data_IF_708428385164
#
_entry.id   IF_708428385164
#
_cell.length_a   1.000
_cell.length_b   1.000
_cell.length_c   1.000
_cell.angle_alpha   90.00
_cell.angle_beta   90.00
_cell.angle_gamma   90.00
#
_symmetry.space_group_name_H-M   'P 1'
#
loop_
_entity.id
_entity.type
_entity.pdbx_description
1 polymer ?
#
# COMPACT_ATOMS: atom_id res chain seq x y z
N UNK A 1 17.01 1.17 -24.70
CA UNK A 1 16.05 0.29 -25.87
C UNK A 1 14.57 0.47 -25.83
N UNK A 2 13.73 0.83 -27.06
CA UNK A 2 12.74 1.34 -27.34
C UNK A 2 11.60 0.66 -27.55
N UNK A 3 10.75 0.72 -27.03
CA UNK A 3 9.05 0.14 -27.02
C UNK A 3 8.43 1.44 -28.16
N UNK A 4 7.59 0.72 -29.31
CA UNK A 4 6.90 1.49 -30.21
C UNK A 4 5.61 1.14 -30.08
N UNK A 5 4.83 1.80 -30.90
CA UNK A 5 3.53 1.80 -31.16
C UNK A 5 2.69 0.86 -30.08
N UNK A 6 2.85 1.37 -28.94
CA UNK A 6 1.56 1.08 -27.76
C UNK A 6 0.42 1.37 -27.25
N UNK A 7 -0.45 1.37 -26.77
CA UNK A 7 -1.21 2.43 -26.02
C UNK A 7 -1.31 2.38 -24.36
N UNK A 8 -0.49 3.42 -24.32
CA UNK A 8 0.43 3.81 -23.19
C UNK A 8 -0.82 4.72 -22.33
N UNK A 9 -0.93 4.19 -21.13
CA UNK A 9 -1.46 4.64 -20.31
C UNK A 9 -0.54 5.37 -19.13
N UNK A 10 0.08 6.54 -19.06
CA UNK A 10 1.20 7.03 -18.50
C UNK A 10 0.84 7.38 -17.21
N UNK A 11 -0.33 7.58 -16.41
CA UNK A 11 -0.96 8.26 -15.37
C UNK A 11 -0.83 10.03 -14.95
N UNK A 12 -0.20 10.54 -16.02
CA UNK A 12 0.06 11.73 -16.02
C UNK A 12 -0.68 12.53 -17.16
N UNK A 13 -1.06 11.89 -18.07
CA UNK A 13 -2.03 12.55 -18.94
C UNK A 13 -2.84 11.30 -19.85
N UNK A 14 -4.27 11.79 -20.30
CA UNK A 14 -5.05 10.81 -21.57
C UNK A 14 -4.31 9.60 -22.04
N UNK A 15 -4.40 8.64 -21.82
CA UNK A 15 -3.84 7.25 -22.86
C UNK A 15 -4.12 7.77 -24.08
N UNK A 16 -2.57 7.57 -25.03
CA UNK A 16 -2.74 8.10 -25.88
C UNK A 16 -1.63 6.77 -27.35
N UNK A 17 -1.63 6.79 -28.20
CA UNK A 17 -0.33 5.72 -28.99
C UNK A 17 0.32 6.31 -29.24
N UNK A 18 1.67 5.55 -29.02
CA UNK A 18 2.81 6.45 -28.74
C UNK A 18 4.23 5.23 -28.47
N UNK A 19 5.43 5.86 -28.00
CA UNK A 19 6.33 5.07 -28.06
C UNK A 19 7.30 5.19 -26.65
N UNK A 20 7.79 4.78 -25.84
CA UNK A 20 8.84 5.01 -25.03
C UNK A 20 10.18 4.21 -25.23
N UNK A 21 11.15 4.81 -24.28
CA UNK A 21 12.83 4.68 -23.85
C UNK A 21 13.02 4.19 -22.90
N UNK A 22 13.49 3.11 -22.50
CA UNK A 22 14.26 2.75 -21.09
C UNK A 22 15.43 2.89 -21.25
N UNK A 23 16.00 3.20 -19.71
CA UNK A 23 17.79 2.81 -20.18
C UNK A 23 18.23 2.70 -18.31
N UNK A 24 18.85 1.51 -17.88
CA UNK A 24 19.62 2.02 -16.42
C UNK A 24 18.67 1.95 -15.71
N UNK A 25 17.09 0.99 -16.23
CA UNK A 25 15.89 0.89 -15.35
C UNK A 25 15.29 2.24 -14.99
N UNK A 26 15.13 2.82 -15.69
CA UNK A 26 14.54 4.18 -15.90
C UNK A 26 13.84 4.55 -17.66
N UNK A 27 12.96 5.38 -17.35
CA UNK A 27 12.40 5.85 -18.18
C UNK A 27 12.84 6.55 -18.79
N UNK A 28 13.31 7.03 -19.78
CA UNK A 28 14.70 8.07 -20.67
C UNK A 28 13.81 9.09 -21.86
N UNK A 29 12.81 8.65 -22.52
CA UNK A 29 11.67 9.12 -22.74
C UNK A 29 10.50 8.64 -22.80
N UNK A 30 9.13 9.50 -22.85
CA UNK A 30 7.94 9.11 -23.53
C UNK A 30 7.08 10.04 -24.57
N UNK A 31 6.78 9.30 -25.61
CA UNK A 31 6.23 10.18 -26.76
C UNK A 31 5.57 9.71 -27.99
N UNK A 32 5.38 10.52 -28.85
CA UNK A 32 5.30 10.05 -30.24
C UNK A 32 6.53 10.33 -31.24
N UNK A 33 6.25 9.04 -32.02
CA UNK A 33 7.02 9.38 -33.47
C UNK A 33 8.81 9.05 -32.87
N UNK A 34 9.05 8.60 -31.29
CA UNK A 34 10.62 8.34 -31.48
C UNK A 34 11.51 7.51 -32.53
N UNK A 35 12.76 8.00 -32.31
CA UNK A 35 13.68 7.39 -33.17
C UNK A 35 14.32 6.30 -32.23
N UNK A 36 15.20 5.59 -32.88
CA UNK A 36 16.31 4.76 -32.09
C UNK A 36 17.22 5.23 -32.19
N UNK A 37 18.05 4.66 -31.11
CA UNK A 37 19.64 5.50 -31.43
C UNK A 37 20.04 4.50 -31.85
N UNK A 38 21.44 4.95 -32.27
CA UNK A 38 22.31 3.75 -32.81
C UNK A 38 22.92 2.64 -32.06
N UNK A 39 21.77 1.43 -32.64
CA UNK A 39 22.49 0.13 -32.02
C UNK A 39 21.27 0.05 -31.20
N UNK A 40 21.03 0.60 -30.82
CA UNK A 40 19.32 0.39 -29.52
C UNK A 40 18.26 -0.22 -30.31
N UNK A 41 18.46 -1.25 -29.10
CA UNK A 41 17.32 -2.60 -29.77
C UNK A 41 15.98 -1.92 -29.70
N UNK A 42 15.07 -1.95 -30.15
CA UNK A 42 13.67 -2.14 -30.51
C UNK A 42 12.44 -3.05 -30.41
N UNK A 43 11.52 -2.87 -30.07
CA UNK A 43 10.14 -3.86 -29.68
C UNK A 43 9.11 -3.02 -30.01
N UNK A 44 8.81 -3.32 -31.05
CA UNK A 44 7.31 -3.27 -31.49
C UNK A 44 6.22 -3.61 -31.14
N UNK A 45 5.77 -2.83 -30.04
CA UNK A 45 4.53 -3.85 -29.29
C UNK A 45 3.07 -3.87 -30.31
N UNK A 46 2.56 -3.14 -31.43
CA UNK A 46 1.72 -3.49 -32.19
C UNK A 46 0.02 -3.31 -32.03
N UNK A 47 0.04 -2.19 -30.87
CA UNK A 47 -0.88 -1.60 -30.57
C UNK A 47 -1.23 -2.08 -28.56
N UNK A 48 -0.38 -3.14 -28.19
CA UNK A 48 -0.72 -3.61 -26.90
C UNK A 48 -0.88 -2.46 -26.10
N UNK A 49 -1.71 -2.85 -24.99
CA UNK A 49 -1.85 -1.65 -24.22
C UNK A 49 -0.49 -2.05 -23.25
N UNK A 50 -0.12 -0.78 -22.59
CA UNK A 50 0.93 -0.58 -21.52
C UNK A 50 0.44 0.21 -20.30
N UNK A 51 1.05 0.28 -19.51
CA UNK A 51 0.72 0.38 -18.11
C UNK A 51 1.89 0.61 -16.79
N UNK A 52 1.72 1.67 -16.07
CA UNK A 52 3.07 1.42 -14.46
C UNK A 52 2.67 -0.06 -14.29
N UNK A 53 3.38 -0.29 -13.60
CA UNK A 53 3.63 -1.20 -12.73
C UNK A 53 2.37 -1.06 -11.47
N UNK A 54 1.81 -2.01 -11.37
CA UNK A 54 1.01 -2.05 -9.98
C UNK A 54 1.28 -1.85 -8.96
N UNK A 55 0.88 -1.21 -7.51
CA UNK A 55 1.09 -0.96 -6.66
C UNK A 55 0.59 -1.08 -5.66
N UNK A 56 1.02 -2.07 -4.88
CA UNK A 56 -0.33 -2.11 -3.51
C UNK A 56 0.39 -1.70 -2.50
N UNK A 57 -0.59 -0.49 -2.03
CA UNK A 57 -0.28 0.19 -0.45
C UNK A 57 -0.54 -0.82 1.00
N UNK A 58 -1.17 -1.61 0.73
CA UNK A 58 -1.03 -2.47 2.36
C UNK A 58 -1.28 -4.08 1.56
N UNK A 59 -0.17 -4.67 2.16
CA UNK A 59 -0.76 -6.30 2.01
C UNK A 59 0.18 -6.98 3.45
N UNK A 60 0.21 -8.23 3.14
CA UNK A 60 1.14 -9.05 4.38
C UNK A 60 1.87 -10.21 3.54
N UNK A 61 1.94 -9.54 2.35
CA UNK A 61 2.61 -10.14 0.81
C UNK A 61 4.12 -10.96 1.79
N UNK A 62 4.26 -11.81 1.67
CA UNK A 62 5.62 -12.50 2.37
C UNK A 62 5.88 -12.79 3.90
N UNK A 63 4.69 -13.03 4.38
CA UNK A 63 4.98 -12.80 6.04
C UNK A 63 3.69 -13.63 6.70
N UNK A 64 2.72 -13.91 5.89
CA UNK A 64 1.85 -15.29 5.63
C UNK A 64 1.47 -15.85 4.49
N UNK A 65 2.68 -16.93 4.87
CA UNK A 65 3.00 -18.07 3.51
C UNK A 65 2.36 -19.04 3.02
N UNK A 66 1.66 -19.03 1.85
CA UNK A 66 0.53 -20.19 1.36
C UNK A 66 1.04 -21.39 1.57
N UNK A 67 -0.16 -22.41 2.46
CA UNK A 67 -0.45 -23.75 2.93
C UNK A 67 0.62 -24.25 3.70
N UNK A 68 1.91 -23.34 4.42
CA UNK A 68 2.63 -23.76 5.37
C UNK A 68 1.65 -23.65 6.99
N UNK A 69 0.67 -22.62 7.17
CA UNK A 69 0.08 -22.65 8.67
C UNK A 69 0.92 -21.50 9.40
N UNK A 70 1.09 -22.26 10.75
CA UNK A 70 1.60 -21.10 11.52
C UNK A 70 2.98 -21.18 11.35
N UNK A 71 3.60 -21.85 11.03
CA UNK A 71 4.98 -21.57 11.03
C UNK A 71 5.72 -20.67 9.66
N UNK A 72 4.55 -20.26 8.58
CA UNK A 72 4.88 -19.59 7.95
C UNK A 72 3.74 -18.17 8.42
N UNK A 73 3.52 -17.99 9.67
CA UNK A 73 2.31 -17.06 9.60
C UNK A 73 3.18 -15.77 10.42
N UNK A 74 3.79 -14.68 10.07
CA UNK A 74 4.96 -13.93 10.63
C UNK A 74 4.10 -12.74 11.09
N UNK A 75 2.67 -12.75 10.15
CA UNK A 75 2.12 -11.22 10.77
C UNK A 75 1.37 -10.28 11.89
N UNK A 76 1.24 -11.29 13.11
CA UNK A 76 0.90 -10.97 14.23
C UNK A 76 1.85 -11.25 15.50
N UNK A 77 2.38 -10.62 16.11
CA UNK A 77 2.93 -10.90 17.65
C UNK A 77 2.42 -10.32 18.46
N UNK A 78 1.59 -11.37 18.84
CA UNK A 78 0.26 -11.46 19.93
C UNK A 78 0.96 -11.32 21.27
N UNK A 79 1.88 -11.29 21.93
CA UNK A 79 2.49 -11.20 23.31
C UNK A 79 2.13 -9.70 23.67
N UNK A 80 2.13 -9.09 23.54
CA UNK A 80 2.11 -7.15 23.68
C UNK A 80 1.16 -6.56 22.47
N UNK A 81 -0.27 -5.64 23.18
CA UNK A 81 -0.80 -5.03 22.27
C UNK A 81 0.09 -3.70 21.45
N UNK A 82 1.38 -3.83 22.21
CA UNK A 82 2.42 -2.67 21.65
C UNK A 82 4.05 -3.14 21.57
N UNK A 83 3.87 -3.10 20.20
CA UNK A 83 4.86 -3.64 19.27
C UNK A 83 5.65 -3.02 18.18
N UNK A 84 6.18 -1.79 18.81
CA UNK A 84 6.80 -0.75 17.35
C UNK A 84 7.73 -0.82 17.16
N UNK A 85 9.04 -1.72 18.05
CA UNK A 85 10.11 -2.28 17.39
C UNK A 85 10.17 -3.43 16.70
N UNK A 86 9.18 -3.95 16.38
CA UNK A 86 8.82 -5.20 15.51
C UNK A 86 9.24 -4.59 13.96
N UNK A 87 9.55 -5.48 12.89
CA UNK A 87 9.96 -4.65 11.98
C UNK A 87 9.63 -5.70 10.62
N UNK A 88 8.85 -5.18 10.02
CA UNK A 88 8.25 -6.22 8.88
C UNK A 88 8.61 -6.65 8.25
N UNK A 89 9.92 -6.33 7.93
CA UNK A 89 11.29 -6.49 6.72
C UNK A 89 11.72 -8.23 7.75
N UNK A 90 11.89 -7.84 8.84
CA UNK A 90 12.36 -9.52 9.97
C UNK A 90 11.36 -10.50 9.72
N UNK A 91 10.39 -10.72 9.56
CA UNK A 91 9.52 -11.22 9.33
C UNK A 91 9.14 -12.29 7.43
N UNK A 92 9.66 -11.15 6.57
CA UNK A 92 9.48 -11.34 5.48
C UNK A 92 10.02 -12.53 4.47
N UNK A 93 9.69 -13.17 3.98
CA UNK A 93 10.09 -14.43 2.67
C UNK A 93 9.92 -14.35 1.54
N UNK A 94 11.24 -13.83 1.32
CA UNK A 94 11.47 -13.38 -0.20
C UNK A 94 11.11 -14.88 -1.53
N UNK A 95 11.11 -15.87 -0.81
CA UNK A 95 10.76 -16.97 -1.67
C UNK A 95 9.49 -17.53 -1.86
N UNK A 96 8.48 -16.59 -0.92
CA UNK A 96 7.30 -17.01 -1.13
C UNK A 96 6.28 -17.07 -2.50
N UNK A 97 5.90 -18.02 -3.10
CA UNK A 97 5.50 -18.13 -4.28
C UNK A 97 4.32 -17.23 -4.72
N UNK A 98 3.83 -16.67 -3.55
CA UNK A 98 3.25 -15.48 -3.76
C UNK A 98 3.06 -14.23 -4.12
N UNK A 99 4.69 -14.11 -3.46
CA UNK A 99 5.34 -12.78 -4.33
C UNK A 99 5.77 -13.42 -5.73
N UNK A 100 5.98 -13.93 -6.42
CA UNK A 100 6.20 -14.50 -8.26
C UNK A 100 4.26 -14.49 -8.60
N UNK A 101 3.45 -15.22 -7.82
CA UNK A 101 2.42 -14.42 -8.32
C UNK A 101 1.24 -13.16 -8.46
N UNK A 102 1.89 -12.49 -7.55
CA UNK A 102 2.01 -11.17 -7.60
C UNK A 102 2.20 -10.25 -8.51
N UNK A 103 3.90 -10.41 -8.91
CA UNK A 103 4.60 -10.15 -9.86
C UNK A 103 3.91 -10.66 -11.50
N UNK A 104 3.69 -11.84 -11.53
CA UNK A 104 2.86 -12.14 -12.73
C UNK A 104 1.19 -11.39 -12.79
N UNK A 105 0.64 -10.90 -11.26
CA UNK A 105 -0.23 -10.26 -11.85
C UNK A 105 -0.03 -8.51 -12.14
N UNK A 106 1.06 -8.56 -12.44
CA UNK A 106 1.42 -7.00 -12.80
C UNK A 106 1.94 -5.93 -11.70
N UNK A 107 1.93 -7.07 -10.38
CA UNK A 107 2.17 -6.13 -9.14
C UNK A 107 3.40 -5.73 -9.43
N UNK A 108 4.01 -4.91 -8.95
CA UNK A 108 5.58 -4.44 -8.89
C UNK A 108 5.84 -4.20 -7.79
N UNK A 109 5.14 -3.53 -6.95
CA UNK A 109 5.88 -2.71 -5.65
C UNK A 109 4.63 -2.92 -4.96
N UNK A 110 5.01 -3.51 -3.54
CA UNK A 110 3.96 -3.63 -2.11
C UNK A 110 4.38 -3.11 -1.25
N UNK A 111 3.68 -2.32 -0.37
CA UNK A 111 4.02 -2.19 1.10
C UNK A 111 3.37 -2.83 1.66
N UNK A 112 4.29 -3.75 2.50
CA UNK A 112 4.09 -4.92 3.60
C UNK A 112 4.17 -4.86 4.65
N UNK A 113 3.57 -5.50 6.06
CA UNK A 113 3.96 -5.03 7.30
C UNK A 113 3.18 -5.90 8.06
N UNK A 114 3.61 -5.78 9.37
CA UNK A 114 2.54 -6.62 10.39
C UNK A 114 0.79 -6.10 10.04
N UNK A 115 0.08 -7.07 10.49
CA UNK A 115 -0.97 -7.24 10.51
C UNK A 115 -1.83 -6.33 11.80
N UNK A 116 -3.08 -6.97 11.72
CA UNK A 116 -3.93 -5.59 12.65
C UNK A 116 -3.94 -6.24 13.84
N UNK A 117 -3.32 -7.30 14.80
CA UNK A 117 -3.82 -7.54 16.01
C UNK A 117 -3.17 -6.78 17.35
N UNK A 118 -2.41 -5.86 16.89
CA UNK A 118 -1.81 -5.02 18.03
C UNK A 118 -2.20 -3.82 17.89
N UNK A 119 -2.31 -3.00 18.90
CA UNK A 119 -2.80 -1.33 18.61
C UNK A 119 -1.32 -1.05 17.95
N UNK A 120 -0.82 -1.26 17.95
CA UNK A 120 0.75 -0.99 17.55
C UNK A 120 1.78 -2.28 16.96
N UNK A 121 1.83 -2.45 16.10
CA UNK A 121 2.09 -3.67 15.24
C UNK A 121 3.75 -3.56 14.87
N UNK A 122 4.31 -2.75 14.62
CA UNK A 122 5.63 -2.85 14.03
C UNK A 122 5.73 -1.68 12.68
N UNK A 123 6.80 -1.59 12.00
CA UNK A 123 6.91 -1.47 10.62
C UNK A 123 6.35 -1.56 9.59
N UNK A 124 6.02 -1.20 8.20
CA UNK A 124 5.50 -1.56 7.32
C UNK A 124 6.97 -1.19 6.64
N UNK A 125 7.06 -1.93 5.51
CA UNK A 125 8.16 -1.54 4.60
C UNK A 125 7.83 -1.87 2.93
N UNK A 126 8.60 -1.08 2.01
CA UNK A 126 8.22 -1.35 0.33
C UNK A 126 9.38 -1.63 -0.33
N UNK A 127 8.60 -2.99 -0.82
CA UNK A 127 9.85 -3.49 -1.60
C UNK A 127 9.34 -3.76 -3.27
N UNK A 128 10.59 -4.07 -4.18
CA UNK A 128 9.95 -4.83 -5.27
C UNK A 128 9.45 -6.54 -5.59
N UNK A 129 8.66 -6.46 -5.95
CA UNK A 129 7.88 -8.26 -6.03
C UNK A 129 8.88 -9.06 -6.73
N UNK A 130 10.21 -8.37 -7.59
CA UNK A 130 11.15 -9.13 -8.07
C UNK A 130 12.32 -9.15 -7.25
N UNK A 131 13.09 -10.41 -7.41
CA UNK A 131 14.21 -10.76 -6.16
C UNK A 131 14.02 -12.26 -5.63
N UNK A 132 14.64 -12.64 -4.67
CA UNK A 132 14.90 -13.30 -3.71
C UNK A 132 16.19 -13.11 -2.51
N UNK A 133 16.30 -12.10 -2.25
CA UNK A 133 16.75 -11.38 -1.34
C UNK A 133 15.91 -10.16 -0.75
N UNK A 134 15.39 -10.09 0.77
CA UNK A 134 14.44 -8.99 0.89
C UNK A 134 15.08 -7.42 0.74
N UNK A 135 16.28 -7.68 1.43
CA UNK A 135 17.12 -6.23 1.79
C UNK A 135 17.30 -5.82 0.09
N UNK A 136 17.71 -6.58 -1.15
CA UNK A 136 18.01 -5.82 -2.59
C UNK A 136 17.09 -5.59 -3.12
N UNK A 137 15.58 -6.24 -2.41
CA UNK A 137 14.05 -6.05 -3.42
C UNK A 137 13.53 -4.91 -2.54
N UNK A 138 14.72 -4.53 -1.36
CA UNK A 138 13.64 -3.13 -0.61
C UNK A 138 13.90 -1.60 -0.65
N UNK A 139 12.74 -1.03 -1.23
CA UNK A 139 13.08 0.38 -1.78
C UNK A 139 12.59 1.68 -0.78
N UNK A 140 11.99 1.18 0.39
CA UNK A 140 12.38 1.89 1.81
C UNK A 140 11.60 0.94 2.98
N UNK A 141 12.34 1.27 3.99
CA UNK A 141 12.48 0.67 5.14
C UNK A 141 12.95 1.65 6.52
N UNK A 142 12.12 2.18 7.56
CA UNK A 142 10.97 1.91 7.32
C UNK A 142 9.86 2.90 6.09
N UNK A 143 8.71 2.61 6.27
CA UNK A 143 7.63 2.97 5.72
C UNK A 143 6.51 3.85 6.14
N UNK A 144 6.57 3.12 7.87
CA UNK A 144 5.38 3.49 8.15
C UNK A 144 5.09 2.33 9.17
N UNK A 145 4.34 3.20 10.43
CA UNK A 145 4.18 2.59 11.24
C UNK A 145 2.94 1.93 11.61
N UNK A 146 2.57 0.51 11.85
CA UNK A 146 1.50 -0.04 11.87
C UNK A 146 0.78 0.19 13.05
N UNK A 147 -1.10 0.70 13.18
CA UNK A 147 -1.50 0.48 14.57
C UNK A 147 -2.97 -0.14 13.81
N UNK A 148 -3.61 -0.33 15.12
CA UNK A 148 -5.24 -0.72 14.57
C UNK A 148 -6.21 -0.52 15.77
N UNK A 149 -7.42 -0.38 14.99
CA UNK A 149 -8.53 0.39 15.76
C UNK A 149 -9.48 -1.17 15.45
N UNK A 150 -10.59 -0.89 16.30
CA UNK A 150 -11.59 -1.78 16.52
C UNK A 150 -11.26 -2.82 16.90
N UNK A 151 -12.20 -4.16 16.04
CA UNK A 151 -12.76 -5.56 16.43
C UNK A 151 -10.93 -6.42 16.65
N UNK A 152 -10.15 -6.20 15.82
CA UNK A 152 -9.31 -6.93 15.66
C UNK A 152 -8.21 -6.85 17.05
N UNK A 153 -7.90 -5.69 17.69
CA UNK A 153 -7.33 -5.72 18.87
C UNK A 153 -8.29 -5.90 20.04
N UNK A 154 -8.99 -5.47 20.00
CA UNK A 154 -10.24 -6.04 21.44
C UNK A 154 -10.25 -7.46 21.10
N UNK A 155 -10.47 -8.35 20.16
CA UNK A 155 -10.45 -9.66 19.87
C UNK A 155 -9.49 -10.82 20.31
N UNK A 156 -8.09 -10.22 20.16
CA UNK A 156 -6.54 -11.22 20.11
C UNK A 156 -6.65 -10.54 21.79
N UNK A 157 -6.93 -9.54 22.51
CA UNK A 157 -6.68 -8.90 24.13
C UNK A 157 -7.52 -9.17 24.71
N UNK A 158 -8.57 -9.52 24.26
CA UNK A 158 -10.14 -9.79 25.29
C UNK A 158 -9.73 -10.25 26.32
N UNK A 159 -9.81 -10.09 27.63
CA UNK A 159 -10.28 -10.68 29.07
C UNK A 159 -8.12 -10.49 29.25
N UNK A 160 -7.27 -9.90 28.99
CA UNK A 160 -6.18 -9.91 29.21
C UNK A 160 -5.78 -8.27 28.92
N UNK A 161 -5.97 -7.59 28.19
CA UNK A 161 -5.14 -5.84 28.37
C UNK A 161 -6.07 -5.15 27.58
N UNK A 162 -7.04 -5.14 27.07
CA UNK A 162 -7.79 -4.79 26.02
C UNK A 162 -9.34 -5.72 25.71
N UNK A 163 -10.38 -4.79 26.31
CA UNK A 163 -11.90 -5.45 26.43
C UNK A 163 -12.77 -4.12 26.08
N UNK A 164 -12.04 -3.13 25.53
CA UNK A 164 -12.56 -1.71 25.23
C UNK A 164 -12.29 -1.36 23.65
N UNK A 165 -12.58 -0.11 22.80
CA UNK A 165 -12.12 1.02 22.04
C UNK A 165 -11.38 1.76 22.57
N UNK A 166 -12.12 2.21 24.41
CA UNK A 166 -11.40 3.03 24.88
C UNK A 166 -9.84 2.92 25.59
N UNK A 167 -9.82 1.36 25.87
CA UNK A 167 -7.97 0.86 26.41
C UNK A 167 -7.45 1.03 24.63
N UNK A 168 -7.91 0.98 23.47
CA UNK A 168 -7.07 1.03 22.69
C UNK A 168 -6.96 2.17 22.29
N UNK A 169 -7.30 3.30 22.23
CA UNK A 169 -7.50 4.24 22.06
C UNK A 169 -6.30 5.22 23.57
N UNK A 170 -6.45 4.63 24.77
CA UNK A 170 -5.73 5.60 25.82
C UNK A 170 -4.22 4.38 25.57
N UNK A 171 -4.01 3.36 24.91
CA UNK A 171 -3.06 2.55 24.97
C UNK A 171 -2.07 3.44 23.50
N UNK A 172 -2.84 3.99 22.89
CA UNK A 172 -2.02 4.42 21.50
C UNK A 172 -1.65 6.11 22.26
N UNK A 173 -2.59 6.93 22.74
CA UNK A 173 -2.35 8.35 23.37
C UNK A 173 -1.02 7.92 24.43
N UNK A 174 -1.28 7.38 25.25
CA UNK A 174 -0.40 7.13 26.14
C UNK A 174 1.14 6.60 25.41
N UNK A 175 1.52 5.54 24.40
CA UNK A 175 2.61 5.45 24.02
C UNK A 175 2.99 6.69 23.13
N UNK A 176 2.48 7.44 22.46
CA UNK A 176 2.33 8.71 21.56
C UNK A 176 3.07 9.97 22.75
N UNK A 177 2.32 10.04 23.55
CA UNK A 177 3.21 10.85 25.39
C UNK A 177 3.93 10.14 25.93
N UNK A 178 4.18 9.28 25.32
CA UNK A 178 5.39 8.79 26.54
C UNK A 178 7.34 8.95 25.33
N UNK A 179 6.84 8.50 24.26
CA UNK A 179 7.76 8.72 23.24
C UNK A 179 7.98 10.09 22.81
N UNK A 180 7.03 11.12 23.19
CA UNK A 180 7.27 12.78 23.02
C UNK A 180 8.34 12.90 24.18
N UNK A 181 7.54 12.88 25.10
CA UNK A 181 8.85 12.80 26.69
C UNK A 181 10.34 12.27 26.38
N UNK A 182 10.57 10.97 25.82
CA UNK A 182 11.40 10.20 25.50
C UNK A 182 12.83 11.06 24.80
N UNK A 183 11.52 12.17 23.71
CA UNK A 183 12.62 12.53 22.60
C UNK A 183 13.04 13.64 23.23
N UNK A 184 11.93 14.71 24.22
CA UNK A 184 12.57 15.93 24.45
C UNK A 184 13.88 16.01 26.07
N UNK A 185 13.53 14.58 26.38
CA UNK A 185 14.57 14.18 27.48
C UNK A 185 16.13 13.82 26.91
N UNK A 186 16.29 13.26 25.65
CA UNK A 186 17.30 13.25 25.02
C UNK A 186 17.75 14.31 24.28
N UNK A 187 16.49 14.92 23.64
CA UNK A 187 17.40 16.28 22.90
C UNK A 187 17.39 17.36 23.87
N UNK A 188 17.06 17.26 24.92
CA UNK A 188 17.85 17.99 26.55
C UNK A 188 19.15 17.54 26.95
N UNK A 189 19.73 16.42 26.23
CA UNK A 189 20.85 16.30 26.84
C UNK A 189 20.83 15.40 28.48
N UNK A 190 19.58 14.74 29.09
CA UNK A 190 18.93 14.30 30.27
C UNK A 190 19.88 12.46 29.96
N UNK A 191 20.48 11.86 30.53
CA UNK A 191 20.47 10.72 30.93
C UNK A 191 19.20 10.37 30.83
N UNK A 192 18.99 9.42 30.18
CA UNK A 192 17.76 8.30 29.58
C UNK A 192 18.24 7.08 29.53
N UNK A 193 17.05 6.06 30.17
CA UNK A 193 17.49 4.49 29.63
C UNK A 193 17.25 4.26 27.88
N UNK A 194 18.00 3.73 27.64
CA UNK A 194 17.32 3.16 26.16
C UNK A 194 16.00 2.46 26.30
N UNK A 195 15.38 2.52 25.35
CA UNK A 195 13.73 2.15 24.79
C UNK A 195 13.50 2.19 23.66
N UNK A 196 13.77 0.91 22.87
CA UNK A 196 13.98 0.27 21.87
C UNK A 196 12.34 0.38 21.24
N UNK A 197 10.96 0.40 22.19
CA UNK A 197 9.50 0.53 21.64
C UNK A 197 9.78 2.06 21.69
N UNK A 198 10.12 3.20 22.50
CA UNK A 198 9.93 4.26 21.84
C UNK A 198 10.63 4.94 21.21
N UNK A 199 11.62 4.37 20.68
CA UNK A 199 12.73 4.95 19.73
C UNK A 199 12.05 4.66 18.37
N UNK A 200 11.57 3.29 18.35
CA UNK A 200 11.01 3.10 16.64
C UNK A 200 9.72 3.72 16.83
N UNK A 201 9.38 4.39 17.86
CA UNK A 201 7.92 5.51 17.55
C UNK A 201 8.23 7.09 17.07
N UNK A 202 9.65 7.27 17.41
CA UNK A 202 9.93 8.64 17.07
C UNK A 202 10.13 9.13 15.96
N UNK A 203 10.04 8.11 14.65
CA UNK A 203 9.98 8.76 13.51
C UNK A 203 8.23 9.19 12.97
N UNK A 204 7.36 8.70 13.98
CA UNK A 204 6.06 9.02 13.59
C UNK A 204 6.03 10.31 14.55
N UNK A 205 6.09 10.40 15.78
CA UNK A 205 6.16 11.87 16.42
C UNK A 205 6.76 12.84 15.83
N UNK A 206 7.76 12.71 15.24
CA UNK A 206 8.72 13.84 13.87
C UNK A 206 7.97 14.02 12.90
N UNK A 207 6.77 12.96 12.57
CA UNK A 207 5.83 13.34 11.04
C UNK A 207 7.09 12.85 10.09
N UNK A 208 7.76 12.00 10.44
CA UNK A 208 8.77 11.60 9.31
C UNK A 208 8.07 10.26 8.20
N UNK A 209 7.42 9.65 8.98
CA UNK A 209 6.72 7.96 8.67
C UNK A 209 5.22 8.28 8.90
N UNK A 210 4.08 7.61 8.09
CA UNK A 210 2.96 7.47 9.11
C UNK A 210 2.65 6.67 9.77
N UNK A 211 1.53 7.12 10.66
CA UNK A 211 0.89 5.88 11.79
C UNK A 211 -0.42 5.44 10.56
N UNK A 212 -0.17 3.95 10.10
CA UNK A 212 -0.84 3.33 9.09
C UNK A 212 -2.38 2.31 10.04
N UNK A 213 -3.46 3.27 10.27
CA UNK A 213 -4.44 2.94 10.77
C UNK A 213 -5.37 1.92 10.55
N UNK A 214 -5.27 0.89 10.47
CA UNK A 214 -6.70 -0.17 10.85
C UNK A 214 -7.89 0.16 11.23
N UNK A 215 -9.09 0.64 10.47
CA UNK A 215 -10.27 1.09 11.00
C UNK A 215 -11.23 0.83 9.94
N UNK A 216 -12.13 0.23 9.98
CA UNK A 216 -13.39 -0.45 9.52
C UNK A 216 -14.75 0.59 9.34
N UNK A 217 -14.67 0.57 10.69
CA UNK A 217 -16.01 1.71 11.38
C UNK A 217 -16.04 2.62 11.55
N UNK A 218 -17.02 3.61 11.16
CA UNK A 218 -17.21 5.02 11.22
C UNK A 218 -16.88 5.79 12.36
N UNK A 219 -17.08 5.27 13.69
CA UNK A 219 -16.19 5.58 14.94
C UNK A 219 -14.92 5.35 14.99
N UNK A 220 -14.40 4.07 14.45
CA UNK A 220 -13.05 3.86 14.58
C UNK A 220 -12.29 4.50 13.71
N UNK A 221 -12.64 5.07 12.56
CA UNK A 221 -12.32 6.05 11.76
C UNK A 221 -12.22 7.41 12.24
N UNK A 222 -13.10 7.67 12.38
CA UNK A 222 -13.58 9.14 13.26
C UNK A 222 -12.54 9.29 14.80
N UNK A 223 -11.80 8.67 15.39
CA UNK A 223 -11.62 8.15 16.77
C UNK A 223 -9.67 8.12 16.29
N UNK A 224 -9.43 7.46 14.98
CA UNK A 224 -7.58 7.56 14.53
C UNK A 224 -7.83 9.14 13.99
N UNK A 225 -8.39 9.48 13.64
CA UNK A 225 -8.57 11.57 12.96
C UNK A 225 -8.66 12.31 13.90
N UNK A 226 -9.28 11.88 15.07
CA UNK A 226 -9.12 12.71 16.36
C UNK A 226 -7.84 12.92 16.93
N UNK A 227 -7.25 11.51 17.17
CA UNK A 227 -6.21 11.02 18.16
C UNK A 227 -5.14 11.56 16.78
N UNK A 228 -4.78 12.33 15.33
CA UNK A 228 -3.51 12.02 14.83
C UNK A 228 -3.93 13.78 14.48
N UNK A 229 -5.13 14.57 15.13
CA UNK A 229 -5.23 16.01 15.14
C UNK A 229 -4.93 16.40 16.61
N UNK A 230 -5.02 15.59 17.73
CA UNK A 230 -4.53 16.12 19.17
C UNK A 230 -3.39 16.02 18.83
N UNK A 231 -2.73 14.20 18.63
CA UNK A 231 -1.27 14.20 18.52
C UNK A 231 -0.42 14.87 17.54
N UNK A 232 -1.11 15.54 16.35
CA UNK A 232 -0.47 16.02 15.67
C UNK A 232 0.83 15.09 14.74
N UNK A 233 0.32 13.80 14.34
CA UNK A 233 1.04 13.02 13.43
C UNK A 233 0.12 12.70 12.14
N UNK A 234 0.69 12.29 11.17
CA UNK A 234 0.79 11.50 9.77
C UNK A 234 0.07 10.20 9.74
N UNK A 235 -1.45 10.00 9.20
CA UNK A 235 -1.89 8.90 9.31
C UNK A 235 -2.16 8.56 8.01
N UNK A 236 -2.58 7.43 7.71
CA UNK A 236 -3.18 6.86 6.65
C UNK A 236 -4.50 6.35 6.94
N UNK A 237 -6.02 6.08 6.71
CA UNK A 237 -6.72 5.35 7.31
C UNK A 237 -7.70 4.41 6.07
N UNK A 238 -6.71 3.04 6.70
CA UNK A 238 -6.84 1.99 5.94
C UNK A 238 -8.13 1.03 6.08
N UNK A 239 -8.43 0.14 5.29
CA UNK A 239 -9.65 -0.31 4.99
C UNK A 239 -10.60 0.84 4.49
N UNK A 240 -11.22 1.60 5.63
CA UNK A 240 -12.75 2.52 5.83
C UNK A 240 -14.13 1.55 5.18
N UNK A 241 -14.25 0.56 5.20
CA UNK A 241 -15.59 0.31 5.19
C UNK A 241 -16.47 1.02 5.19
N UNK A 242 -16.69 1.59 6.23
CA UNK A 242 -18.08 2.71 6.68
C UNK A 242 -17.44 4.12 6.29
N UNK A 243 -16.45 4.29 5.42
CA UNK A 243 -16.13 5.34 4.38
C UNK A 243 -17.67 6.59 4.21
N UNK A 244 -18.48 5.91 3.30
CA UNK A 244 -19.58 6.17 2.84
C UNK A 244 -20.24 7.17 3.65
N UNK A 245 -20.39 6.14 5.33
CA UNK A 245 -21.05 7.19 6.49
C UNK A 245 -20.65 8.44 6.88
N UNK A 246 -19.52 9.03 6.57
CA UNK A 246 -19.07 9.64 7.12
C UNK A 246 -17.47 10.65 6.30
N UNK A 247 -18.16 10.78 4.87
CA UNK A 247 -17.40 11.49 3.94
C UNK A 247 -16.88 12.25 3.70
N UNK A 248 -17.95 13.44 4.92
CA UNK A 248 -17.38 14.88 5.39
C UNK A 248 -16.43 14.69 5.99
N UNK A 249 -16.58 14.17 7.02
CA UNK A 249 -15.23 14.45 7.95
C UNK A 249 -14.19 13.39 8.10
N UNK A 250 -13.96 12.87 6.73
CA UNK A 250 -12.30 11.77 6.25
C UNK A 250 -12.11 13.20 5.57
N UNK A 251 -12.80 13.82 4.42
CA UNK A 251 -12.57 14.65 3.65
C UNK A 251 -12.05 15.82 4.03
N UNK A 252 -12.95 16.63 5.42
CA UNK A 252 -12.49 17.68 6.31
C UNK A 252 -11.00 17.26 6.87
N UNK A 253 -10.62 16.41 7.19
CA UNK A 253 -9.29 15.63 7.75
C UNK A 253 -8.14 15.86 7.14
N UNK A 254 -8.41 15.82 5.58
CA UNK A 254 -7.00 15.60 4.69
C UNK A 254 -6.72 14.22 4.90
N UNK A 255 -6.92 13.68 5.14
CA UNK A 255 -6.24 12.15 5.59
C UNK A 255 -5.94 11.11 4.15
N UNK A 256 -5.12 10.62 3.65
CA UNK A 256 -5.42 9.54 2.64
C UNK A 256 -5.93 7.97 3.39
N UNK A 257 -6.98 7.47 2.13
CA UNK A 257 -7.88 6.42 2.48
C UNK A 257 -6.82 5.45 1.69
N UNK A 258 -6.68 4.07 2.00
CA UNK A 258 -6.28 3.13 1.87
C UNK A 258 -7.72 2.00 1.72
N UNK A 259 -8.95 1.64 0.75
CA UNK A 259 -9.93 1.40 0.21
C UNK A 259 -9.71 -0.12 0.19
N UNK A 260 -10.29 -1.30 1.14
CA UNK A 260 -10.35 -2.43 0.86
C UNK A 260 -9.81 -3.53 1.74
N UNK A 261 -9.81 -4.81 1.80
CA UNK A 261 -10.50 -5.20 0.60
C UNK A 261 -12.02 -5.37 0.11
N UNK A 262 -12.41 -5.50 -0.71
CA UNK A 262 -14.17 -5.72 -1.19
C UNK A 262 -14.31 -7.11 -1.89
N UNK A 263 -13.11 -7.93 -2.35
CA UNK A 263 -13.82 -9.23 -2.69
C UNK A 263 -13.24 -10.53 -1.92
N UNK A 264 -14.25 -10.06 -1.13
CA UNK A 264 -14.13 -11.25 0.16
C UNK A 264 -15.68 -11.41 0.68
N UNK A 265 -15.69 -12.59 1.55
CA UNK A 265 -17.06 -12.30 2.81
C UNK A 265 -16.74 -11.30 4.09
N UNK A 266 -17.94 -11.26 3.88
CA UNK A 266 -18.43 -10.29 5.24
C UNK A 266 -17.98 -10.94 6.62
N UNK A 267 -16.84 -11.36 6.92
CA UNK A 267 -16.62 -12.49 8.05
C UNK A 267 -16.61 -11.85 9.32
N UNK A 268 -16.74 -10.69 9.86
CA UNK A 268 -16.70 -9.84 11.19
C UNK A 268 -17.39 -8.62 10.93
N UNK A 269 -18.21 -7.86 12.03
CA UNK A 269 -19.10 -7.15 11.93
C UNK A 269 -18.55 -5.97 11.06
N UNK A 270 -17.39 -5.78 11.44
CA UNK A 270 -17.15 -4.50 10.97
C UNK A 270 -16.98 -4.40 9.56
N UNK A 271 -17.52 -5.55 8.84
CA UNK A 271 -17.26 -5.49 7.57
C UNK A 271 -18.53 -5.30 7.20
N UNK A 272 -19.78 -5.37 7.86
CA UNK A 272 -21.10 -4.97 7.50
C UNK A 272 -21.50 -4.77 6.35
N UNK A 273 -20.87 -3.04 6.10
CA UNK A 273 -21.19 -2.28 5.05
C UNK A 273 -20.23 -2.04 4.13
N UNK A 274 -19.21 -3.16 3.79
CA UNK A 274 -18.32 -3.89 2.96
C UNK A 274 -19.31 -3.46 0.99
N UNK A 275 -18.47 -2.78 0.59
CA UNK A 275 -19.32 -2.56 -0.77
C UNK A 275 -17.88 -1.42 -1.84
N UNK A 276 -17.99 -2.50 -3.40
CA UNK A 276 -17.73 -1.50 -4.05
C UNK A 276 -17.76 -0.05 -5.06
N UNK A 277 -18.61 0.36 -4.18
CA UNK A 277 -18.84 1.56 -4.15
C UNK A 277 -18.07 2.52 -3.52
N UNK A 278 -17.54 1.99 -2.76
CA UNK A 278 -16.98 3.27 -1.64
C UNK A 278 -15.89 3.75 -2.44
N UNK A 279 -14.81 3.30 -3.31
CA UNK A 279 -13.59 3.72 -3.98
C UNK A 279 -14.42 5.15 -4.93
N UNK A 280 -15.95 4.98 -5.40
CA UNK A 280 -15.96 5.83 -6.15
C UNK A 280 -16.59 7.06 -5.00
N UNK A 281 -17.35 6.95 -3.78
CA UNK A 281 -18.14 8.23 -2.90
C UNK A 281 -16.70 8.93 -2.52
N UNK A 282 -15.29 8.02 -2.10
CA UNK A 282 -13.85 8.60 -2.12
C UNK A 282 -13.97 9.90 -3.37
N UNK A 283 -13.86 9.10 -4.39
CA UNK A 283 -13.28 10.13 -5.87
C UNK A 283 -14.35 11.09 -6.17
N UNK A 284 -15.83 11.43 -6.12
CA UNK A 284 -16.84 12.20 -5.72
C UNK A 284 -16.30 13.20 -4.86
N UNK A 285 -15.60 12.69 -3.54
CA UNK A 285 -15.41 13.89 -2.92
C UNK A 285 -14.06 14.51 -2.37
N UNK A 286 -13.66 14.09 -4.10
CA UNK A 286 -11.97 14.08 -3.76
C UNK A 286 -11.07 13.97 -3.04
N UNK A 287 -11.23 12.77 -2.42
CA UNK A 287 -10.12 12.28 -1.20
C UNK A 287 -9.40 11.34 -2.08
N UNK A 288 -8.50 11.75 -2.12
CA UNK A 288 -7.18 10.76 -2.58
C UNK A 288 -7.36 9.04 -1.38
N UNK A 289 -7.44 8.48 -2.82
CA UNK A 289 -7.40 6.90 -2.12
C UNK A 289 -6.45 6.04 -2.96
N UNK A 290 -6.73 4.94 -2.68
CA UNK A 290 -5.88 3.31 -3.72
C UNK A 290 -7.11 2.53 -3.06
N UNK A 291 -6.79 1.45 -4.22
CA UNK A 291 -7.71 0.12 -3.91
C UNK A 291 -6.56 -0.97 -3.56
N UNK A 292 -6.95 -2.13 -2.71
CA UNK A 292 -5.83 -3.35 -1.94
C UNK A 292 -6.58 -4.24 -2.01
N UNK A 293 -6.02 -5.48 -1.75
CA UNK A 293 -6.12 -6.73 -2.08
C UNK A 293 -5.96 -7.14 -0.13
N UNK A 294 -5.10 -6.34 0.30
CA UNK A 294 -4.75 -6.80 1.68
C UNK A 294 -4.38 -8.49 2.06
N UNK A 295 -3.24 -8.78 1.11
CA UNK A 295 -2.99 -9.91 0.30
C UNK A 295 -2.85 -10.35 2.15
N UNK A 296 -2.74 -12.05 2.37
CA UNK A 296 -3.89 -12.89 1.59
C UNK A 296 -5.23 -12.70 1.43
N UNK A 297 -5.71 -11.51 2.41
CA UNK A 297 -7.42 -11.79 2.28
C UNK A 297 -7.62 -11.91 0.89
N UNK A 298 -7.42 -10.84 0.05
CA UNK A 298 -7.40 -11.32 -1.49
C UNK A 298 -6.03 -11.70 -2.47
N UNK A 299 -5.88 -12.65 -2.99
CA UNK A 299 -4.83 -13.21 -3.48
C UNK A 299 -4.05 -11.75 -4.30
N UNK A 300 -2.94 -11.32 -4.18
CA UNK A 300 -1.82 -10.10 -5.16
C UNK A 300 -2.45 -10.01 -6.22
N UNK A 301 -2.24 -10.98 -6.98
CA UNK A 301 -2.20 -10.58 -8.09
C UNK A 301 -4.21 -10.36 -8.96
N UNK A 302 -4.54 -10.42 -8.18
CA UNK A 302 -6.11 -9.56 -8.04
C UNK A 302 -6.30 -8.59 -7.88
N UNK A 303 -5.16 -7.82 -8.00
CA UNK A 303 -5.28 -6.12 -7.13
C UNK A 303 -6.05 -5.72 -8.46
N UNK A 304 -6.03 -6.18 -9.85
CA UNK A 304 -6.84 -5.38 -11.14
C UNK A 304 -8.48 -5.83 -11.15
N UNK A 305 -8.46 -6.73 -10.73
CA UNK A 305 -9.95 -7.16 -10.66
C UNK A 305 -10.56 -6.41 -9.54
N UNK A 306 -9.60 -6.56 -8.35
CA UNK A 306 -10.65 -5.50 -7.34
C UNK A 306 -11.20 -3.79 -7.88
N UNK A 307 -10.10 -3.11 -8.54
CA UNK A 307 -10.04 -2.41 -9.49
C UNK A 307 -11.13 -2.23 -10.17
N UNK A 308 -11.27 -3.56 -11.17
CA UNK A 308 -12.33 -3.58 -12.29
C UNK A 308 -13.96 -3.37 -11.43
N UNK A 309 -13.82 -4.16 -10.05
CA UNK A 309 -15.16 -4.32 -9.60
C UNK A 309 -15.67 -3.11 -9.13
N UNK A 310 -14.52 -2.30 -8.83
CA UNK A 310 -15.19 -1.06 -8.24
C UNK A 310 -15.38 0.51 -9.47
N UNK A 311 -14.70 -0.01 -11.02
CA UNK A 311 -14.76 1.04 -11.93
C UNK A 311 -16.51 0.12 -12.14
N UNK A 312 -16.69 -1.17 -12.13
CA UNK A 312 -18.29 -2.04 -12.40
C UNK A 312 -19.29 -1.19 -11.40
N UNK A 313 -18.55 -0.70 -10.46
CA UNK A 313 -19.64 -0.10 -9.61
C UNK A 313 -19.18 1.28 -9.62
N UNK A 314 -19.30 1.82 -10.56
CA UNK A 314 -19.42 3.56 -11.03
C UNK A 314 -18.56 4.27 -10.39
N UNK A 315 -16.89 3.60 -9.98
CA UNK A 315 -15.57 5.01 -10.37
C UNK A 315 -15.04 4.43 -11.90
N UNK A 316 -14.74 5.57 -12.10
CA UNK A 316 -14.56 5.79 -14.02
C UNK A 316 -13.14 5.11 -13.62
N UNK A 317 -13.09 4.33 -14.92
CA UNK A 317 -12.10 3.05 -15.26
C UNK A 317 -10.33 3.76 -15.05
N UNK A 318 -10.65 5.26 -15.62
CA UNK A 318 -8.97 5.73 -15.32
C UNK A 318 -8.57 5.92 -14.06
N UNK A 319 -9.59 6.09 -12.86
CA UNK A 319 -9.69 6.42 -11.70
C UNK A 319 -9.08 5.53 -10.86
N UNK A 320 -10.13 4.19 -11.59
CA UNK A 320 -9.75 2.94 -10.63
C UNK A 320 -8.03 2.62 -11.23
N UNK A 321 -8.01 2.71 -12.79
CA UNK A 321 -6.10 2.34 -12.69
C UNK A 321 -5.07 3.22 -11.66
N UNK A 322 -5.51 4.24 -11.34
CA UNK A 322 -5.14 5.55 -10.67
C UNK A 322 -4.63 4.66 -9.58
N UNK A 323 -6.13 3.95 -9.00
CA UNK A 323 -6.19 4.08 -7.28
C UNK A 323 -5.42 2.25 -7.30
N UNK A 324 -5.13 1.86 -8.27
CA UNK A 324 -3.84 0.63 -8.11
C UNK A 324 -2.06 1.10 -8.98
N UNK A 325 -1.95 2.13 -8.76
CA UNK A 325 -0.91 2.55 -9.76
C UNK A 325 -0.12 4.30 -9.16
N UNK A 326 -0.50 5.20 -9.80
CA UNK A 326 0.14 6.47 -9.10
C UNK A 326 -0.37 7.09 -8.13
N UNK A 327 -1.92 6.48 -7.17
CA UNK A 327 -2.46 7.08 -6.36
C UNK A 327 -2.11 6.22 -4.59
N UNK A 328 -1.70 4.74 -4.77
CA UNK A 328 -0.73 4.27 -3.83
C UNK A 328 0.74 5.16 -3.61
N UNK A 329 1.54 4.66 -4.62
CA UNK A 329 2.75 5.80 -4.84
C UNK A 329 2.79 6.96 -3.78
N UNK A 330 1.66 8.13 -4.35
CA UNK A 330 1.38 9.03 -3.75
C UNK A 330 1.03 8.73 -1.97
N UNK A 331 0.41 8.01 -1.82
CA UNK A 331 0.16 7.84 -0.60
C UNK A 331 0.92 7.29 0.08
N UNK A 332 2.50 6.37 0.06
CA UNK A 332 3.24 5.87 0.15
C UNK A 332 4.38 7.07 0.63
N UNK A 333 4.56 8.08 -0.62
CA UNK A 333 5.10 9.03 -0.77
C UNK A 333 6.45 8.62 -1.91
N UNK A 334 6.33 7.54 -2.81
CA UNK A 334 7.29 6.86 -3.62
C UNK A 334 6.87 7.32 -5.11
N UNK A 335 5.80 8.56 -5.25
CA UNK A 335 5.02 8.97 -6.62
C UNK A 335 6.54 9.49 -7.38
N UNK A 336 7.82 10.27 -6.68
CA UNK A 336 8.59 10.41 -7.61
C UNK A 336 9.29 9.57 -8.43
N UNK A 337 9.48 8.11 -8.14
CA UNK A 337 9.80 6.93 -8.74
C UNK A 337 8.63 6.13 -8.98
N UNK A 338 7.62 5.93 -8.85
CA UNK A 338 6.92 4.99 -9.10
C UNK A 338 5.55 5.22 -9.84
N UNK A 339 4.64 4.41 -9.92
CA UNK A 339 3.46 4.41 -10.06
C UNK A 339 2.47 5.56 -11.23
N UNK A 340 3.55 5.79 -12.64
CA UNK A 340 3.18 6.74 -13.98
C UNK A 340 4.63 6.20 -15.11
N UNK A 341 3.91 6.44 -15.69
CA UNK A 341 5.26 5.95 -17.00
C UNK A 341 6.16 7.34 -17.54
N UNK A 342 6.94 7.63 -16.86
CA UNK A 342 7.17 9.41 -16.92
C UNK A 342 9.31 9.12 -16.96
N UNK A 343 9.35 10.18 -17.40
CA UNK A 343 10.89 10.49 -17.37
C UNK A 343 11.59 10.25 -16.36
N UNK A 344 12.52 9.76 -15.87
CA UNK A 344 12.81 9.59 -14.67
C UNK A 344 12.67 8.75 -13.53
N UNK A 345 11.34 8.35 -13.37
CA UNK A 345 10.68 7.47 -13.14
C UNK A 345 11.45 5.78 -13.25
N UNK A 346 11.37 4.83 -12.48
CA UNK A 346 11.92 3.43 -12.40
C UNK A 346 10.83 3.18 -13.49
N UNK A 347 11.58 2.37 -14.42
CA UNK A 347 11.05 1.36 -15.52
C UNK A 347 10.14 0.04 -14.92
N UNK A 348 9.11 0.05 -14.33
CA UNK A 348 8.15 -0.68 -14.17
C UNK A 348 6.95 -0.63 -14.59
N UNK A 349 6.58 -1.27 -15.91
CA UNK A 349 5.04 -1.41 -16.66
C UNK A 349 5.08 -2.84 -16.50
N UNK A 350 3.44 -2.51 -17.06
CA UNK A 350 3.02 -4.09 -17.56
C UNK A 350 2.37 -3.94 -19.62
N UNK A 351 2.88 -5.10 -19.83
CA UNK A 351 2.37 -5.02 -21.52
C UNK A 351 1.31 -5.58 -21.36
N UNK A 352 0.05 -5.67 -21.90
CA UNK A 352 -0.92 -6.14 -21.72
C UNK A 352 -1.94 -6.38 -23.29
N UNK A 353 -2.92 -7.45 -23.53
CA UNK A 353 -3.56 -7.51 -24.42
C UNK A 353 -4.74 -5.91 -24.88
N UNK A 354 -5.15 -6.39 -23.32
CA UNK A 354 -6.63 -5.54 -23.61
C UNK A 354 -6.46 -4.22 -22.22
N UNK A 355 -7.14 -3.30 -21.79
CA UNK A 355 -7.31 -2.67 -20.82
C UNK A 355 -6.87 -3.24 -19.84
N UNK A 356 -6.42 -3.16 -18.52
CA UNK A 356 -5.81 -3.78 -17.26
C UNK A 356 -7.25 -4.39 -16.56
N UNK A 357 -8.17 -3.29 -17.06
CA UNK A 357 -9.75 -3.71 -15.67
C UNK A 357 -10.34 -5.25 -16.63
N UNK A 358 -10.34 -5.26 -18.07
CA UNK A 358 -10.94 -6.28 -18.65
C UNK A 358 -9.96 -7.54 -17.61
N UNK A 359 -11.20 -8.32 -17.60
CA UNK A 359 -11.29 -9.39 -16.83
C UNK A 359 -10.86 -10.95 -18.07
N UNK A 360 -10.79 -10.32 -19.61
CA UNK A 360 -10.16 -11.51 -20.22
C UNK A 360 -8.74 -10.72 -20.73
N UNK A 361 -8.26 -10.07 -20.21
CA UNK A 361 -7.41 -9.53 -20.58
C UNK A 361 -5.99 -10.26 -20.06
N UNK A 362 -4.84 -10.37 -21.20
CA UNK A 362 -3.28 -11.15 -20.81
C UNK A 362 -2.51 -10.15 -20.50
N UNK A 363 -1.83 -10.79 -19.35
CA UNK A 363 -0.44 -9.75 -19.20
C UNK A 363 0.97 -10.70 -20.25
N UNK A 364 0.92 -9.92 -21.04
CA UNK A 364 2.32 -10.75 -21.65
C UNK A 364 3.60 -10.46 -21.54
N UNK A 365 4.09 -9.48 -20.73
CA UNK A 365 5.28 -9.48 -20.02
C UNK A 365 5.13 -8.09 -18.73
N UNK A 366 6.05 -8.36 -17.34
CA UNK A 366 6.27 -7.31 -16.54
C UNK A 366 7.96 -7.30 -16.65
N UNK A 367 7.75 -5.94 -16.48
CA UNK A 367 9.04 -5.34 -16.08
C UNK A 367 9.50 -4.70 -14.69
N UNK A 368 10.05 -4.76 -14.42
CA UNK A 368 10.93 -3.87 -13.16
C UNK A 368 12.31 -3.52 -13.31
N UNK A 369 12.44 -2.25 -12.88
CA UNK A 369 13.66 -1.82 -13.54
C UNK A 369 14.05 -1.91 -14.94
N UNK A 370 12.92 -1.97 -15.60
CA UNK A 370 13.41 -1.97 -16.75
C UNK A 370 13.82 -2.97 -17.33
N UNK A 371 13.78 -4.62 -16.48
CA UNK A 371 14.22 -5.67 -17.05
C UNK A 371 13.32 -6.61 -16.65
N UNK A 372 13.30 -7.47 -17.90
CA UNK A 372 11.56 -8.06 -18.32
C UNK A 372 11.85 -9.42 -17.02
N UNK A 373 10.38 -9.71 -16.28
CA UNK A 373 10.42 -10.28 -14.88
C UNK A 373 9.69 -11.00 -14.99
N UNK A 374 8.64 -11.08 -15.77
CA UNK A 374 7.57 -12.26 -15.98
C UNK A 374 7.15 -12.26 -17.50
#
# INVERSE_FOLDING_TARGET
MLFKNATIYTMEQDPFVGDFKIDKGVFTQVGKDLTPDVGEDVQDLNGLYVFPGLVESHCHLGMEETAIRFEGDDVNEITDPITPNMRGIDGCNPMDETIESALKGGVTTVAAGPGSANVIGGTFFAYKTKGNCIDEMTIQNPLAMKAAFGENPKRCYQGKKIDTRMQISALLRETLAKTKEYMEKKEAGKDVAYDQKLEAMIPVVKREIPLKCHCHRADDILTAIRIAKEENIKITLDHVTDARCIIPQIKESGFPCICGPALTHKSKFELANMSFETPNELYKAGILFSIITDSPVVPQQYLSLSAALAAKAGLPEYEAIKAITINPAKILGLDNRLGSIKEGKDADFVICTKNILDTTNEIKAVYVDGKKAA
#
